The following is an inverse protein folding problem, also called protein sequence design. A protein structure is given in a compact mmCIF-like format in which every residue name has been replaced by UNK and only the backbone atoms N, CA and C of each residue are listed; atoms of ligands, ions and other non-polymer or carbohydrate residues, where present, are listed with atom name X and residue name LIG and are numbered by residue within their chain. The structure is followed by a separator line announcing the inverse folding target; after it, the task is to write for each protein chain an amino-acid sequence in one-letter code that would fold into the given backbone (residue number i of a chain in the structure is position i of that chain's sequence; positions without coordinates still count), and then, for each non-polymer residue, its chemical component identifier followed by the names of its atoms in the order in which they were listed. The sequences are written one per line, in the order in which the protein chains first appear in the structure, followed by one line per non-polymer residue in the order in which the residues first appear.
data_IF_141278488123
#
_entry.id   IF_141278488123
#
_cell.length_a   1.000
_cell.length_b   1.000
_cell.length_c   1.000
_cell.angle_alpha   90.00
_cell.angle_beta   90.00
_cell.angle_gamma   90.00
#
_symmetry.space_group_name_H-M   'P 1'
#
loop_
_entity.id
_entity.type
_entity.pdbx_description
1 polymer ?
#
# COMPACT_ATOMS: atom_id res chain seq x y z
N UNK A 1 1.68 -23.06 26.47
CA UNK A 1 1.78 -21.98 25.40
C UNK A 1 0.70 -22.38 24.28
N UNK A 2 0.67 -24.10 23.94
CA UNK A 2 -0.68 -24.23 23.39
C UNK A 2 -2.22 -24.37 23.94
N UNK A 3 -1.83 -24.58 25.70
CA UNK A 3 -2.93 -24.42 26.61
C UNK A 3 -3.58 -22.29 26.42
N UNK A 4 -2.97 -21.95 26.61
CA UNK A 4 -2.83 -20.01 25.68
C UNK A 4 -3.77 -19.92 24.79
N UNK A 5 -2.99 -20.57 23.75
CA UNK A 5 -3.94 -20.33 22.55
C UNK A 5 -5.19 -21.29 22.25
N UNK A 6 -5.58 -22.23 23.42
CA UNK A 6 -6.69 -22.65 22.79
C UNK A 6 -7.77 -22.06 24.46
N UNK A 7 -7.43 -21.51 25.23
CA UNK A 7 -8.20 -20.62 26.46
C UNK A 7 -8.15 -18.83 25.58
N UNK A 8 -7.74 -18.44 24.65
CA UNK A 8 -8.18 -17.55 23.71
C UNK A 8 -8.33 -17.77 22.73
N UNK A 9 -8.83 -18.89 22.04
CA UNK A 9 -9.20 -19.47 20.91
C UNK A 9 -8.24 -19.06 19.54
N UNK A 10 -7.01 -18.76 19.79
CA UNK A 10 -6.01 -18.07 18.92
C UNK A 10 -5.85 -19.38 18.02
N UNK A 11 -4.87 -19.19 16.93
CA UNK A 11 -4.29 -20.09 16.07
C UNK A 11 -2.84 -20.16 17.05
N UNK A 12 -1.97 -20.98 17.54
CA UNK A 12 -0.37 -20.83 17.35
C UNK A 12 0.29 -20.04 16.13
N UNK A 13 -0.47 -19.85 15.19
CA UNK A 13 0.47 -19.31 13.94
C UNK A 13 0.04 -17.62 14.10
N UNK A 14 -1.03 -17.52 14.66
CA UNK A 14 -1.10 -16.05 15.06
C UNK A 14 -0.76 -15.72 16.01
N UNK A 15 -0.53 -16.69 17.55
CA UNK A 15 0.04 -16.01 18.77
C UNK A 15 2.08 -15.61 18.51
N UNK A 16 2.34 -16.77 17.49
CA UNK A 16 4.09 -16.30 17.13
C UNK A 16 4.08 -15.17 16.19
N UNK A 17 3.13 -14.44 15.47
CA UNK A 17 2.85 -13.68 14.37
C UNK A 17 3.04 -12.59 15.51
N UNK A 18 1.84 -12.52 16.57
CA UNK A 18 1.62 -11.11 17.21
C UNK A 18 2.90 -11.17 18.49
N UNK A 19 3.89 -12.15 18.48
CA UNK A 19 4.78 -12.04 19.54
C UNK A 19 6.03 -11.46 18.52
N UNK A 20 6.20 -12.20 17.63
CA UNK A 20 7.34 -11.68 16.57
C UNK A 20 7.28 -10.22 16.08
N UNK A 21 6.06 -9.66 16.39
CA UNK A 21 5.99 -7.74 15.87
C UNK A 21 6.28 -7.26 17.55
N UNK A 22 5.45 -8.09 18.40
CA UNK A 22 6.16 -7.55 19.94
C UNK A 22 7.32 -6.94 20.03
N UNK A 23 8.46 -7.92 19.49
CA UNK A 23 9.70 -8.37 19.69
C UNK A 23 10.60 -7.36 19.00
N UNK A 24 10.25 -6.91 17.90
CA UNK A 24 10.73 -6.37 16.64
C UNK A 24 10.42 -4.71 16.39
N UNK A 25 9.11 -4.72 16.50
CA UNK A 25 8.41 -3.37 16.54
C UNK A 25 7.72 -2.85 18.04
N UNK A 26 7.81 -3.37 19.13
CA UNK A 26 7.32 -3.01 20.22
C UNK A 26 6.32 -3.48 20.79
N UNK A 27 6.15 -3.83 22.13
CA UNK A 27 4.76 -3.94 22.22
C UNK A 27 3.48 -3.27 22.03
N UNK A 28 3.54 -2.00 21.75
CA UNK A 28 2.42 -1.09 21.32
C UNK A 28 1.91 -1.83 19.70
N UNK A 29 3.16 -1.95 18.80
CA UNK A 29 3.14 -2.21 17.09
C UNK A 29 2.02 -3.95 17.36
N UNK A 30 2.29 -4.63 18.07
CA UNK A 30 1.78 -5.97 18.30
C UNK A 30 0.18 -5.61 17.88
N UNK A 31 -0.49 -4.69 18.71
CA UNK A 31 -2.07 -4.42 18.82
C UNK A 31 -2.61 -3.15 17.59
N UNK A 32 -1.91 -3.15 17.67
CA UNK A 32 -2.12 -1.35 16.40
C UNK A 32 -2.65 -2.71 15.22
N UNK A 33 -3.74 -1.92 14.94
CA UNK A 33 -4.51 -2.05 13.32
C UNK A 33 -3.36 -2.30 12.08
N UNK A 34 -3.78 -2.74 11.35
CA UNK A 34 -2.57 -2.78 10.76
C UNK A 34 -3.47 -2.84 9.18
N UNK A 35 -3.00 -2.34 8.06
CA UNK A 35 -3.47 -2.56 6.51
C UNK A 35 -3.73 -4.21 6.37
N UNK A 36 -4.78 -4.31 5.97
CA UNK A 36 -5.28 -5.80 5.03
C UNK A 36 -4.77 -5.65 4.02
N UNK A 37 -4.60 -4.68 3.12
CA UNK A 37 -4.25 -4.85 2.05
C UNK A 37 -3.05 -5.60 1.71
N UNK A 38 -2.98 -6.28 0.19
CA UNK A 38 -2.15 -7.29 -0.29
C UNK A 38 -0.27 -6.27 -0.38
N UNK A 39 0.73 -6.91 0.19
CA UNK A 39 1.84 -5.97 -0.10
C UNK A 39 1.98 -5.72 -1.07
N UNK A 40 1.82 -6.56 -2.47
CA UNK A 40 1.83 -6.51 -3.80
C UNK A 40 0.69 -6.40 -4.24
N UNK A 41 0.44 -5.74 -5.48
CA UNK A 41 -0.65 -6.01 -6.44
C UNK A 41 0.12 -6.34 -7.90
N UNK A 42 -1.31 -7.02 -8.36
CA UNK A 42 -0.10 -7.56 -10.37
C UNK A 42 -0.24 -6.12 -10.85
N UNK A 43 -1.59 -5.03 -10.44
CA UNK A 43 -1.75 -3.45 -10.92
C UNK A 43 -0.82 -2.62 -10.37
N UNK A 44 0.28 -2.77 -9.63
CA UNK A 44 0.96 -2.15 -9.13
C UNK A 44 1.48 -1.25 -10.07
N UNK A 45 1.41 -0.15 -9.92
CA UNK A 45 1.71 1.07 -11.11
C UNK A 45 3.14 1.60 -10.67
N UNK A 46 4.39 1.46 -11.15
CA UNK A 46 5.69 1.32 -11.10
C UNK A 46 5.69 2.87 -10.70
N UNK A 47 7.02 3.20 -9.92
CA UNK A 47 7.35 4.75 -9.68
C UNK A 47 7.48 5.68 -10.50
N UNK A 48 8.15 5.19 -11.70
CA UNK A 48 8.61 6.32 -12.61
C UNK A 48 7.25 6.43 -13.53
N UNK A 49 6.21 5.58 -13.84
CA UNK A 49 5.36 5.98 -14.48
C UNK A 49 4.26 6.99 -13.65
N UNK A 50 4.09 7.05 -12.17
CA UNK A 50 3.87 7.97 -11.38
C UNK A 50 4.16 9.26 -11.40
N UNK A 51 5.68 9.38 -11.29
CA UNK A 51 6.30 10.63 -11.19
C UNK A 51 6.11 11.46 -12.78
N UNK A 52 5.70 10.54 -13.99
CA UNK A 52 5.52 10.73 -15.58
C UNK A 52 4.30 11.73 -15.16
N UNK A 53 3.25 10.60 -14.90
CA UNK A 53 2.15 11.08 -14.59
C UNK A 53 1.68 12.40 -13.51
N UNK A 54 2.34 12.56 -12.79
CA UNK A 54 2.14 13.66 -12.21
C UNK A 54 3.01 14.90 -13.01
N UNK A 55 4.18 14.79 -13.77
CA UNK A 55 4.63 15.87 -14.81
C UNK A 55 3.81 16.07 -15.64
N UNK A 56 3.32 15.03 -16.45
CA UNK A 56 2.17 14.92 -17.55
C UNK A 56 1.12 16.12 -17.04
N UNK A 57 0.47 16.11 -15.67
CA UNK A 57 -0.82 16.53 -15.25
C UNK A 57 0.01 18.28 -14.83
N UNK A 58 0.85 18.12 -14.99
CA UNK A 58 1.66 19.98 -14.09
C UNK A 58 1.80 20.64 -15.71
N UNK A 59 2.15 19.98 -16.82
CA UNK A 59 2.34 20.24 -18.04
C UNK A 59 1.40 21.08 -18.85
N UNK A 60 0.29 20.20 -18.64
CA UNK A 60 -1.44 20.22 -18.84
C UNK A 60 -1.96 21.57 -18.37
N UNK A 61 -1.90 21.51 -16.52
CA UNK A 61 -2.39 22.39 -16.22
C UNK A 61 -1.33 24.00 -16.50
N UNK A 62 -0.08 24.28 -17.00
CA UNK A 62 0.46 25.32 -17.39
C UNK A 62 0.23 25.44 -18.52
N UNK A 63 -0.15 24.59 -19.37
CA UNK A 63 -0.99 25.13 -20.89
C UNK A 63 -1.99 25.24 -20.70
N UNK A 64 -2.84 25.80 -19.34
CA UNK A 64 -4.43 25.77 -19.79
C UNK A 64 -5.20 24.81 -19.77
N UNK A 65 -4.58 23.76 -19.93
CA UNK A 65 -5.72 22.39 -20.37
C UNK A 65 -6.05 22.02 -19.32
N UNK A 66 -7.39 20.68 -19.46
CA UNK A 66 -7.82 20.22 -18.66
C UNK A 66 -7.00 18.73 -18.31
N UNK A 67 -6.45 19.25 -17.15
CA UNK A 67 -5.72 17.84 -16.14
C UNK A 67 -6.05 17.18 -14.89
N UNK A 68 -7.31 16.48 -15.48
CA UNK A 68 -8.43 15.59 -14.62
C UNK A 68 -7.61 14.24 -14.90
N UNK A 69 -7.63 13.20 -14.53
CA UNK A 69 -6.84 11.87 -14.91
C UNK A 69 -7.36 11.20 -16.05
N UNK A 70 -8.48 11.29 -16.65
CA UNK A 70 -8.46 11.26 -18.35
C UNK A 70 -7.82 12.00 -18.97
N UNK A 71 -7.74 12.95 -19.07
CA UNK A 71 -6.61 13.93 -19.48
C UNK A 71 -5.16 13.69 -19.88
N UNK A 72 -4.61 13.60 -18.75
CA UNK A 72 -3.75 12.83 -18.61
C UNK A 72 -3.38 11.35 -18.77
N UNK A 73 -4.21 10.12 -18.48
CA UNK A 73 -3.83 9.35 -18.98
C UNK A 73 -4.45 9.42 -20.76
N UNK A 74 -5.06 10.14 -21.26
CA UNK A 74 -4.93 9.88 -22.61
C UNK A 74 -3.60 10.60 -23.06
N UNK A 75 -3.29 11.66 -22.66
CA UNK A 75 -2.08 12.34 -22.90
C UNK A 75 -0.58 11.71 -22.81
N UNK A 76 -0.54 10.67 -21.61
CA UNK A 76 0.59 9.56 -21.36
C UNK A 76 0.38 8.56 -22.39
N UNK A 77 -0.78 7.96 -23.03
CA UNK A 77 -1.07 7.14 -24.00
C UNK A 77 -0.26 7.07 -25.65
N UNK A 78 -0.70 8.93 -25.47
CA UNK A 78 -0.19 10.12 -26.78
C UNK A 78 1.81 9.83 -26.73
N UNK A 79 2.12 9.81 -25.45
CA UNK A 79 3.67 9.99 -25.35
C UNK A 79 4.35 8.82 -25.19
N UNK A 80 3.49 7.80 -25.39
CA UNK A 80 3.87 6.45 -25.16
C UNK A 80 4.34 5.44 -23.76
#
# INVERSE_FOLDING_TARGET
MTTFCAEHSISRKTFYAIRHRALVEGQAAALEPRSRRPKSSPTTIANDVKVQAVGVRRALEESGLDHGPISVHDKMVALG
#
